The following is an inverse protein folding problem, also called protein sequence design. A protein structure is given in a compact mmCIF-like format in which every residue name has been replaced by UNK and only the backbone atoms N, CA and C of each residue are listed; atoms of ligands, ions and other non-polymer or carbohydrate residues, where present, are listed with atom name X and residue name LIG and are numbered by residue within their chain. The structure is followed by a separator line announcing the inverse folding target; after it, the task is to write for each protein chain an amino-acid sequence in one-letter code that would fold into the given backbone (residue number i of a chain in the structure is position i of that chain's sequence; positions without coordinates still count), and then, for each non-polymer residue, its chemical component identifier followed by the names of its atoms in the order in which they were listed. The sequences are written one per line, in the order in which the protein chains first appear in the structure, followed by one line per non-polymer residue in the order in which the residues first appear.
data_IF_763585852785
#
_entry.id   IF_763585852785
#
_cell.length_a   1.000
_cell.length_b   1.000
_cell.length_c   1.000
_cell.angle_alpha   90.00
_cell.angle_beta   90.00
_cell.angle_gamma   90.00
#
_symmetry.space_group_name_H-M   'P 1'
#
loop_
_entity.id
_entity.type
_entity.pdbx_description
1 polymer ?
#
# COMPACT_ATOMS: atom_id res chain seq x y z
N UNK A 1 -8.34 -0.86 -20.68
CA UNK A 1 -7.57 0.50 -20.03
C UNK A 1 -6.58 1.20 -20.63
N UNK A 2 -6.80 2.27 -20.69
CA UNK A 2 -5.77 3.24 -21.30
C UNK A 2 -5.40 3.76 -19.30
N UNK A 3 -3.92 4.23 -19.34
CA UNK A 3 -3.34 4.43 -18.14
C UNK A 3 -4.01 5.50 -17.37
N UNK A 4 -4.82 6.26 -18.27
CA UNK A 4 -5.78 7.37 -17.33
C UNK A 4 -7.06 6.78 -16.86
N UNK A 5 -8.04 6.04 -17.69
CA UNK A 5 -8.91 5.46 -16.93
C UNK A 5 -8.54 4.34 -15.74
N UNK A 6 -7.12 4.11 -15.60
CA UNK A 6 -6.93 2.97 -14.45
C UNK A 6 -6.62 4.50 -13.54
N UNK A 7 -5.99 5.07 -13.49
CA UNK A 7 -5.82 6.36 -12.52
C UNK A 7 -7.02 6.59 -12.20
N UNK A 8 -7.90 7.52 -12.69
CA UNK A 8 -9.48 8.16 -12.36
C UNK A 8 -10.05 6.75 -11.75
N UNK A 9 -10.30 5.51 -11.75
CA UNK A 9 -10.50 4.93 -10.94
C UNK A 9 -10.38 4.63 -10.09
N UNK A 10 -8.86 4.67 -9.76
CA UNK A 10 -8.16 4.25 -8.25
C UNK A 10 -8.18 5.49 -7.59
N UNK A 11 -8.28 6.78 -8.12
CA UNK A 11 -8.53 8.16 -7.25
C UNK A 11 -9.53 8.36 -7.11
N UNK A 12 -10.59 7.38 -7.29
CA UNK A 12 -11.80 7.42 -7.31
C UNK A 12 -12.44 6.61 -6.02
N UNK A 13 -11.67 5.68 -5.63
CA UNK A 13 -11.69 4.52 -4.88
C UNK A 13 -11.15 4.80 -3.65
N UNK A 14 -9.47 5.61 -3.85
CA UNK A 14 -8.78 5.95 -2.64
C UNK A 14 -9.89 7.21 -2.02
N UNK A 15 -10.43 8.15 -2.59
CA UNK A 15 -11.15 9.15 -2.17
C UNK A 15 -12.53 8.53 -1.14
N UNK A 16 -12.98 7.47 -1.61
CA UNK A 16 -14.00 6.99 -1.22
C UNK A 16 -13.34 6.03 0.25
N UNK A 17 -12.38 5.26 0.33
CA UNK A 17 -11.59 4.75 1.41
C UNK A 17 -11.25 5.62 2.24
N UNK A 18 -10.68 6.15 1.72
CA UNK A 18 -10.31 7.49 2.90
C UNK A 18 -10.99 8.90 2.95
N UNK A 19 -12.32 8.63 3.28
CA UNK A 19 -13.11 9.69 3.25
C UNK A 19 -13.01 9.90 4.63
N UNK A 20 -13.01 10.93 5.25
CA UNK A 20 -12.86 11.55 6.48
C UNK A 20 -11.31 11.05 7.75
N UNK A 21 -10.68 10.26 6.64
CA UNK A 21 -9.31 10.18 7.47
C UNK A 21 -8.60 11.62 7.17
N UNK A 22 -8.05 11.85 8.69
CA UNK A 22 -7.25 12.83 8.92
C UNK A 22 -5.68 12.20 8.17
N UNK A 23 -5.89 11.20 8.23
CA UNK A 23 -3.86 10.52 8.19
C UNK A 23 -3.40 10.75 6.77
N UNK A 24 -4.72 11.06 5.28
CA UNK A 24 -4.35 10.56 4.14
C UNK A 24 -4.89 12.21 3.58
N UNK A 25 -4.09 12.70 2.49
CA UNK A 25 -4.08 13.92 1.89
C UNK A 25 -4.10 13.74 0.39
N UNK A 26 -4.98 14.15 -0.48
CA UNK A 26 -4.90 14.45 -2.04
C UNK A 26 -3.62 15.56 -2.27
N UNK A 27 -3.02 15.89 -2.33
CA UNK A 27 -1.45 16.81 -2.80
C UNK A 27 -2.36 17.45 -4.07
N UNK A 28 -2.42 16.41 -5.21
CA UNK A 28 -2.97 16.22 -6.47
C UNK A 28 -3.84 15.44 -6.98
N UNK A 29 -4.26 15.13 -8.24
CA UNK A 29 -4.77 13.97 -8.63
C UNK A 29 -4.44 13.03 -8.64
N UNK A 30 -3.02 12.85 -8.75
CA UNK A 30 -1.85 12.48 -8.66
C UNK A 30 -0.83 11.95 -7.82
N UNK A 31 -1.08 12.89 -7.17
CA UNK A 31 0.04 12.84 -5.95
C UNK A 31 -0.81 12.76 -4.43
N UNK A 32 -0.40 11.47 -3.87
CA UNK A 32 -1.05 11.27 -2.11
C UNK A 32 0.02 11.43 -1.24
N UNK A 33 -0.35 12.30 -0.05
CA UNK A 33 0.09 11.59 1.13
C UNK A 33 -0.55 11.02 2.46
N UNK A 34 0.12 10.34 2.66
CA UNK A 34 -0.33 9.24 4.40
C UNK A 34 0.53 9.14 5.71
N UNK A 35 0.20 9.49 6.36
CA UNK A 35 0.56 9.45 7.84
C UNK A 35 0.46 7.94 8.27
N UNK A 36 2.00 7.46 8.73
CA UNK A 36 1.85 6.49 9.13
C UNK A 36 2.03 6.39 10.98
N UNK A 37 1.04 5.85 11.46
CA UNK A 37 1.42 5.99 13.24
C UNK A 37 0.44 7.49 13.33
N UNK A 38 -0.04 7.07 14.60
CA UNK A 38 -0.96 8.10 15.39
C UNK A 38 -0.25 9.40 15.93
N UNK A 39 -0.98 10.53 16.27
CA UNK A 39 -1.01 11.78 16.20
C UNK A 39 0.13 11.84 17.82
N UNK A 40 1.42 12.30 17.84
CA UNK A 40 2.32 12.46 18.82
C UNK A 40 3.11 10.86 18.93
N UNK A 41 3.31 10.15 18.31
CA UNK A 41 3.76 8.99 17.52
C UNK A 41 5.62 9.46 16.79
N UNK A 42 6.61 9.12 18.19
CA UNK A 42 7.70 9.17 17.82
C UNK A 42 8.31 8.39 17.04
N UNK A 43 7.98 7.26 16.03
CA UNK A 43 8.03 6.81 15.38
C UNK A 43 7.11 6.65 14.21
N UNK A 44 5.88 8.20 14.12
CA UNK A 44 5.14 8.58 13.02
C UNK A 44 6.04 9.26 11.92
N UNK A 45 5.35 8.41 10.49
CA UNK A 45 6.41 8.77 8.74
C UNK A 45 5.24 9.19 7.93
N UNK A 46 5.41 10.00 7.00
CA UNK A 46 4.74 9.94 6.00
C UNK A 46 5.47 9.30 4.60
N UNK A 47 4.44 9.15 3.80
CA UNK A 47 4.65 8.58 2.78
C UNK A 47 3.92 9.29 1.69
N UNK A 48 4.54 9.89 1.01
CA UNK A 48 4.04 10.39 -0.37
C UNK A 48 4.66 9.68 -1.66
N UNK A 49 3.33 9.59 -2.47
CA UNK A 49 3.06 8.69 -3.38
C UNK A 49 2.46 9.14 -4.75
N UNK A 50 3.40 9.37 -6.00
CA UNK A 50 3.16 10.29 -7.03
C UNK A 50 2.93 9.08 -8.01
N UNK A 51 1.80 9.05 -9.23
CA UNK A 51 1.53 8.61 -10.36
C UNK A 51 2.47 8.77 -11.45
N UNK A 52 3.08 8.45 -12.29
CA UNK A 52 3.58 8.69 -13.19
C UNK A 52 2.56 8.58 -14.33
N UNK A 53 2.64 9.30 -15.91
CA UNK A 53 1.69 8.82 -17.03
C UNK A 53 1.51 7.48 -17.11
N UNK A 54 1.94 6.53 -16.62
CA UNK A 54 2.37 4.76 -17.59
C UNK A 54 1.71 4.15 -16.22
N UNK A 55 1.28 5.10 -15.06
CA UNK A 55 1.01 4.39 -14.08
C UNK A 55 -0.36 3.47 -14.19
N UNK A 56 -0.81 2.49 -13.81
CA UNK A 56 0.23 1.20 -12.70
C UNK A 56 1.09 0.41 -13.67
N UNK A 57 1.75 0.42 -15.03
CA UNK A 57 2.19 -0.24 -15.78
C UNK A 57 3.56 0.08 -15.32
N UNK A 58 4.04 1.53 -14.92
CA UNK A 58 5.15 1.94 -14.51
C UNK A 58 4.91 2.20 -12.96
N UNK A 59 6.32 2.07 -12.54
CA UNK A 59 6.11 2.39 -10.72
C UNK A 59 5.87 3.68 -10.89
N UNK A 60 4.80 3.66 -9.49
CA UNK A 60 5.09 4.99 -9.10
C UNK A 60 6.09 5.96 -8.05
N UNK A 61 6.10 7.21 -8.28
CA UNK A 61 7.57 7.74 -7.39
C UNK A 61 6.72 7.92 -5.89
N UNK A 62 7.96 7.36 -4.59
CA UNK A 62 7.51 7.47 -3.83
C UNK A 62 8.86 8.18 -2.88
N UNK A 63 8.18 8.98 -2.21
CA UNK A 63 8.97 9.95 -1.42
C UNK A 63 8.73 9.88 -0.22
N UNK A 64 10.00 10.09 0.93
CA UNK A 64 9.98 10.50 2.49
C UNK A 64 10.58 11.69 2.49
N UNK A 65 10.31 13.05 1.64
CA UNK A 65 11.05 14.40 2.07
C UNK A 65 10.44 15.14 2.87
N UNK A 66 9.10 14.77 2.98
CA UNK A 66 8.25 15.84 3.96
C UNK A 66 8.87 15.98 5.22
N UNK A 67 8.76 17.57 5.26
CA UNK A 67 9.86 17.99 6.44
C UNK A 67 9.33 16.87 8.04
N UNK A 68 8.12 16.63 8.32
CA UNK A 68 7.82 15.88 9.48
C UNK A 68 8.64 14.51 9.43
N UNK A 69 9.09 14.32 8.38
CA UNK A 69 10.11 13.23 8.75
C UNK A 69 11.73 13.37 8.57
N UNK A 70 12.04 14.64 9.33
CA UNK A 70 13.58 15.10 9.37
C UNK A 70 13.92 14.27 10.20
N UNK A 71 13.22 14.29 11.69
CA UNK A 71 13.91 13.63 12.56
C UNK A 71 13.98 11.76 12.24
N UNK A 72 13.91 11.56 10.83
CA UNK A 72 14.33 10.21 10.28
C UNK A 72 15.80 10.24 9.56
N UNK A 73 16.84 9.19 10.10
CA UNK A 73 17.88 9.17 9.52
C UNK A 73 17.54 8.61 8.05
N UNK A 74 18.92 9.03 7.08
CA UNK A 74 18.64 9.10 5.86
C UNK A 74 19.03 7.21 5.42
N UNK A 75 19.69 6.40 6.22
CA UNK A 75 19.71 5.21 6.31
C UNK A 75 18.40 4.35 6.20
N UNK A 76 17.55 4.63 7.41
CA UNK A 76 16.50 4.59 8.15
C UNK A 76 15.13 4.59 6.84
N UNK A 77 15.16 5.79 6.29
CA UNK A 77 14.33 6.03 5.03
C UNK A 77 14.89 5.51 3.79
N UNK A 78 15.95 5.20 3.58
CA UNK A 78 16.66 3.77 2.54
C UNK A 78 15.87 2.99 2.56
N UNK A 79 16.08 2.31 4.16
CA UNK A 79 15.30 0.76 4.28
C UNK A 79 13.87 0.63 3.81
N UNK A 80 13.14 1.57 4.19
CA UNK A 80 11.56 1.71 4.34
C UNK A 80 11.41 1.79 2.53
N UNK A 81 11.99 2.76 1.79
CA UNK A 81 11.82 3.09 0.23
C UNK A 81 12.24 1.86 -0.14
N UNK A 82 13.39 0.54 0.45
CA UNK A 82 13.65 0.13 -0.10
C UNK A 82 12.93 -1.53 -0.10
N UNK A 83 11.92 -1.32 0.86
CA UNK A 83 11.06 -2.18 0.96
C UNK A 83 9.23 -2.12 0.06
N UNK A 84 9.30 -0.63 0.08
CA UNK A 84 8.62 -0.63 -0.21
C UNK A 84 8.66 -0.63 -2.35
N UNK A 85 9.42 -0.55 -2.51
CA UNK A 85 10.35 -0.70 -4.19
C UNK A 85 9.51 -2.23 -4.50
N UNK A 86 10.32 -3.72 -3.57
CA UNK A 86 9.81 -4.26 -3.30
C UNK A 86 8.48 -4.62 -3.50
N UNK A 87 7.64 -3.92 -2.54
CA UNK A 87 6.23 -4.63 -2.61
C UNK A 87 5.24 -4.24 -3.66
N UNK A 88 6.58 -2.42 -4.74
CA UNK A 88 6.11 -1.95 -6.15
C UNK A 88 6.08 -2.92 -6.95
N UNK A 89 7.06 -3.54 -7.06
CA UNK A 89 7.41 -4.93 -8.00
C UNK A 89 6.34 -5.33 -8.24
N UNK A 90 6.11 -5.96 -7.16
CA UNK A 90 5.29 -7.46 -6.76
C UNK A 90 3.75 -6.95 -7.29
N UNK A 91 3.29 -5.86 -7.43
CA UNK A 91 2.29 -4.84 -7.69
C UNK A 91 1.98 -4.31 -8.92
N UNK A 92 3.36 -3.96 -10.02
CA UNK A 92 3.13 -3.89 -11.01
C UNK A 92 2.30 -4.30 -12.07
N UNK A 93 0.91 -3.19 -12.82
CA UNK A 93 -0.05 -3.35 -13.85
C UNK A 93 -1.29 -3.21 -13.55
N UNK A 94 -0.87 -3.01 -11.65
CA UNK A 94 -2.16 -3.14 -11.13
C UNK A 94 -2.12 -1.95 -10.06
N UNK A 95 -3.63 -1.50 -9.75
CA UNK A 95 -3.61 -0.60 -9.09
C UNK A 95 -2.99 -0.77 -7.49
N UNK A 96 -2.34 0.61 -6.36
CA UNK A 96 -1.39 -0.54 -5.77
C UNK A 96 -1.43 0.78 -4.40
N UNK A 97 -1.75 2.23 -4.76
CA UNK A 97 -1.48 3.18 -3.81
C UNK A 97 -2.22 2.35 -2.41
N UNK A 98 -3.59 1.89 -2.17
CA UNK A 98 -3.95 1.62 -0.88
C UNK A 98 -3.03 0.51 -0.16
N UNK A 99 -2.51 -0.64 -1.14
CA UNK A 99 -1.91 -1.94 -1.11
C UNK A 99 -0.25 -1.00 -0.53
N UNK A 100 -0.18 -0.20 -1.01
CA UNK A 100 1.50 0.26 -0.18
C UNK A 100 1.14 1.51 0.86
N UNK A 101 -0.10 2.20 1.32
CA UNK A 101 -0.08 2.32 2.48
C UNK A 101 -0.28 1.13 3.54
N UNK A 102 -1.19 0.60 3.38
CA UNK A 102 -1.18 -1.02 4.41
C UNK A 102 -0.04 -1.27 4.33
N UNK A 103 0.63 -1.91 3.61
CA UNK A 103 2.15 -2.41 3.95
C UNK A 103 2.89 -1.55 4.28
N UNK A 104 2.45 -0.04 4.64
CA UNK A 104 3.37 0.95 5.22
C UNK A 104 2.89 0.73 6.65
N UNK A 105 1.57 0.64 7.05
CA UNK A 105 1.30 0.48 8.46
C UNK A 105 1.77 -0.52 8.92
N UNK A 106 1.16 -1.86 8.29
CA UNK A 106 2.19 -3.14 9.10
C UNK A 106 2.55 -3.58 9.51
N UNK A 107 3.85 -3.20 8.75
CA UNK A 107 5.60 -3.06 8.72
C UNK A 107 6.05 -1.84 9.31
N UNK A 108 5.16 -0.50 9.98
CA UNK A 108 5.98 0.45 11.05
C UNK A 108 6.90 -0.22 12.13
N UNK A 109 6.23 -1.28 12.45
CA UNK A 109 7.24 -1.34 13.78
C UNK A 109 9.00 -1.97 13.26
N UNK A 110 8.72 -2.68 11.83
CA UNK A 110 9.83 -2.82 11.86
C UNK A 110 10.47 -1.80 11.08
N UNK A 111 10.37 -1.11 10.09
CA UNK A 111 10.33 -0.02 9.50
C UNK A 111 11.91 1.29 10.65
N UNK A 112 10.80 1.33 12.05
CA UNK A 112 11.66 2.35 12.73
C UNK A 112 11.97 1.24 14.00
N UNK A 113 12.60 -0.01 13.53
CA UNK A 113 12.80 -0.84 14.95
C UNK A 113 14.34 0.02 15.09
N UNK A 114 15.35 0.15 14.42
CA UNK A 114 16.58 1.52 14.52
C UNK A 114 16.39 2.51 14.74
N UNK A 115 15.78 2.83 14.67
CA UNK A 115 15.40 4.55 14.73
C UNK A 115 15.67 4.85 16.49
N UNK A 116 16.26 5.65 16.35
CA UNK A 116 16.74 6.25 17.60
C UNK A 116 16.61 8.06 17.64
N UNK A 117 15.63 8.55 18.21
CA UNK A 117 15.31 10.29 17.63
C UNK A 117 16.56 10.98 18.67
N UNK A 118 17.01 11.46 17.20
CA UNK A 118 18.35 12.25 17.28
C UNK A 118 17.65 13.71 18.21
N UNK A 119 18.23 13.32 18.97
CA UNK A 119 18.00 14.60 20.51
C UNK A 119 18.82 15.78 19.55
N UNK A 120 18.25 16.74 19.16
CA UNK A 120 18.61 17.96 19.04
C UNK A 120 17.94 18.91 20.37
N UNK A 121 18.94 18.94 21.10
CA UNK A 121 18.95 19.87 22.17
C UNK A 121 20.38 20.20 22.12
N UNK A 122 20.75 21.47 21.48
CA UNK A 122 21.92 22.27 21.85
C UNK A 122 21.87 23.03 22.61
N UNK A 123 22.54 22.58 24.07
CA UNK A 123 22.67 22.73 25.09
C UNK A 123 24.19 23.94 24.82
N UNK A 124 23.61 24.83 24.64
CA UNK A 124 25.14 26.13 24.53
C UNK A 124 24.31 26.74 26.02
N UNK A 125 25.11 26.91 26.95
CA UNK A 125 26.05 27.82 27.61
C UNK A 125 25.36 29.09 28.37
N UNK A 126 26.06 29.10 29.76
CA UNK A 126 27.03 30.01 30.07
C UNK A 126 27.69 30.11 31.52
N UNK A 127 28.44 30.37 31.73
CA UNK A 127 29.58 29.53 32.55
C UNK A 127 29.84 31.13 33.34
N UNK A 128 30.05 30.66 35.32
CA UNK A 128 30.97 31.72 35.43
C UNK A 128 31.18 30.77 36.93
N UNK A 129 32.34 30.67 37.33
CA UNK A 129 32.99 29.50 38.70
C UNK A 129 32.79 30.61 40.00
N UNK A 130 33.03 30.66 40.98
CA UNK A 130 33.77 30.69 42.43
C UNK A 130 33.70 29.44 42.96
N UNK A 131 34.94 29.26 43.29
CA UNK A 131 36.05 28.34 44.32
C UNK A 131 35.53 27.76 45.67
N UNK A 132 35.81 26.21 45.73
CA UNK A 132 36.11 25.30 47.02
C UNK A 132 35.70 25.82 48.61
N UNK A 133 36.10 25.06 49.50
CA UNK A 133 36.40 23.51 49.24
C UNK A 133 35.34 22.25 50.07
N UNK A 134 35.88 20.40 49.86
CA UNK A 134 36.30 19.66 51.46
C UNK A 134 35.22 18.32 50.97
N UNK A 135 36.22 17.56 51.22
CA UNK A 135 35.73 16.21 51.69
C UNK A 135 35.57 14.90 51.02
N UNK A 136 36.39 14.37 50.45
CA UNK A 136 35.89 12.73 49.79
C UNK A 136 35.65 11.82 51.16
N UNK A 137 35.59 10.71 51.44
CA UNK A 137 35.99 9.69 50.32
C UNK A 137 34.73 8.16 50.40
N UNK A 138 35.12 7.24 49.72
CA UNK A 138 34.88 5.82 49.28
C UNK A 138 33.50 5.30 48.65
N UNK A 139 33.10 4.52 48.48
CA UNK A 139 34.01 3.36 47.58
C UNK A 139 32.89 2.43 47.09
N UNK A 140 33.30 1.79 46.10
CA UNK A 140 32.34 0.24 45.60
C UNK A 140 31.52 -0.01 44.32
N UNK A 141 31.72 0.24 43.41
CA UNK A 141 31.62 -1.19 42.72
C UNK A 141 30.10 -1.97 42.99
N UNK A 142 29.51 -2.35 41.34
CA UNK A 142 29.22 -3.20 40.84
C UNK A 142 27.36 -3.17 40.40
N UNK A 143 27.46 -3.57 39.15
CA UNK A 143 26.47 -4.57 38.37
C UNK A 143 24.90 -4.50 38.53
N UNK A 144 24.57 -4.60 36.83
CA UNK A 144 23.39 -4.48 36.39
C UNK A 144 22.51 -5.95 37.06
N UNK A 145 21.03 -5.75 36.71
CA UNK A 145 19.90 -6.45 36.58
C UNK A 145 18.58 -5.38 35.79
N UNK A 146 18.56 -5.86 35.04
CA UNK A 146 18.00 -6.46 33.91
C UNK A 146 16.42 -7.15 35.13
N UNK A 147 15.23 -6.71 34.83
CA UNK A 147 14.17 -6.66 35.13
C UNK A 147 13.56 -6.72 34.02
N UNK A 148 13.44 -8.31 32.98
CA UNK A 148 12.47 -8.28 32.18
C UNK A 148 10.75 -8.32 32.56
N UNK A 149 9.84 -7.23 32.15
CA UNK A 149 9.24 -7.14 32.60
C UNK A 149 8.06 -7.93 31.71
N UNK A 150 7.23 -8.71 31.72
CA UNK A 150 6.17 -9.62 31.40
C UNK A 150 5.36 -9.10 30.16
N UNK A 151 5.82 -8.70 29.30
CA UNK A 151 5.19 -8.64 27.97
C UNK A 151 5.39 -9.18 26.84
N UNK A 152 6.61 -10.23 26.87
CA UNK A 152 7.07 -10.67 25.74
C UNK A 152 5.80 -12.26 25.69
N UNK A 153 4.98 -12.30 26.04
CA UNK A 153 3.81 -13.01 25.10
C UNK A 153 2.60 -13.24 25.34
N UNK A 154 2.63 -12.40 23.72
CA UNK A 154 1.31 -12.32 22.84
C UNK A 154 2.06 -12.20 21.45
N UNK A 155 2.47 -13.62 20.87
CA UNK A 155 3.01 -13.49 19.47
C UNK A 155 2.30 -14.78 19.58
N UNK A 156 0.86 -14.50 18.77
CA UNK A 156 0.56 -15.44 17.45
C UNK A 156 -1.27 -15.03 17.54
N UNK A 157 -1.38 -13.72 16.58
CA UNK A 157 -2.72 -13.74 16.15
C UNK A 157 -2.10 -12.73 14.70
N UNK A 158 -1.22 -12.08 14.71
CA UNK A 158 -1.14 -11.41 13.38
C UNK A 158 -1.14 -12.12 12.07
N UNK A 159 -0.94 -13.33 12.14
CA UNK A 159 -0.96 -14.38 10.78
C UNK A 159 -2.59 -14.56 9.74
N UNK A 160 -3.55 -13.75 10.66
CA UNK A 160 -4.73 -13.70 9.84
C UNK A 160 -5.00 -12.36 9.29
N UNK A 161 -4.29 -11.15 9.38
CA UNK A 161 -4.56 -10.41 8.46
C UNK A 161 -3.93 -10.18 6.84
N UNK A 162 -3.05 -11.25 6.89
CA UNK A 162 -1.81 -11.45 5.66
C UNK A 162 -2.58 -12.37 4.52
N UNK A 163 -3.37 -13.55 5.58
CA UNK A 163 -4.71 -14.15 4.45
C UNK A 163 -5.75 -13.83 4.15
N UNK A 164 -6.27 -12.82 4.74
CA UNK A 164 -7.53 -12.04 4.20
C UNK A 164 -6.99 -11.03 3.27
N UNK A 165 -5.66 -10.30 3.24
CA UNK A 165 -5.47 -9.53 2.50
C UNK A 165 -4.68 -10.25 1.19
N UNK A 166 -4.27 -11.00 1.12
CA UNK A 166 -4.23 -12.18 -0.02
C UNK A 166 -5.44 -12.44 -0.29
N UNK A 167 -6.42 -13.20 -0.05
CA UNK A 167 -7.47 -13.43 -0.76
C UNK A 167 -8.62 -12.38 -1.49
N UNK A 168 -8.46 -11.57 -0.62
CA UNK A 168 -9.26 -9.59 -1.44
C UNK A 168 -8.33 -9.37 -2.27
N UNK A 169 -6.99 -9.56 -2.33
CA UNK A 169 -6.28 -9.27 -3.47
C UNK A 169 -6.56 -10.19 -4.86
N UNK A 170 -6.53 -11.45 -4.25
CA UNK A 170 -6.12 -12.30 -5.30
C UNK A 170 -8.15 -12.34 -5.84
N UNK A 171 -9.17 -12.05 -5.17
CA UNK A 171 -10.79 -11.65 -5.16
C UNK A 171 -10.52 -10.72 -6.84
N UNK A 172 -10.41 -9.54 -6.39
CA UNK A 172 -10.22 -8.55 -6.84
C UNK A 172 -9.18 -8.74 -8.59
N UNK A 173 -8.23 -9.57 -8.18
CA UNK A 173 -7.77 -10.01 -9.69
C UNK A 173 -8.58 -10.44 -10.41
N UNK A 174 -8.84 -11.77 -9.69
CA UNK A 174 -9.79 -12.73 -10.13
C UNK A 174 -10.78 -12.04 -10.69
N UNK A 175 -11.57 -11.61 -9.94
CA UNK A 175 -13.33 -10.52 -10.46
C UNK A 175 -12.77 -9.90 -11.72
N UNK A 176 -11.46 -9.16 -12.32
CA UNK A 176 -11.20 -8.23 -12.87
C UNK A 176 -10.88 -8.88 -14.33
N UNK A 177 -10.33 -10.43 -14.07
CA UNK A 177 -9.71 -10.68 -14.92
C UNK A 177 -10.88 -11.96 -15.73
N UNK A 178 -12.21 -12.24 -14.77
CA UNK A 178 -13.44 -12.66 -15.12
C UNK A 178 -14.11 -11.70 -15.84
N UNK A 179 -14.07 -10.48 -15.95
CA UNK A 179 -15.05 -9.70 -16.04
C UNK A 179 -14.75 -9.15 -17.79
N UNK A 180 -12.94 -9.26 -17.86
CA UNK A 180 -12.57 -8.76 -19.24
C UNK A 180 -12.23 -9.83 -19.61
N UNK A 181 -12.40 -11.40 -19.65
CA UNK A 181 -12.79 -12.54 -20.42
C UNK A 181 -14.08 -13.15 -20.05
N UNK A 182 -15.24 -12.14 -19.69
CA UNK A 182 -16.24 -12.69 -20.26
C UNK A 182 -16.12 -12.92 -21.91
N UNK A 183 -16.54 -14.34 -21.92
CA UNK A 183 -15.96 -14.53 -23.41
C UNK A 183 -17.43 -14.05 -23.92
N UNK A 184 -16.54 -13.29 -25.45
CA UNK A 184 -17.50 -13.25 -26.77
C UNK A 184 -17.88 -14.37 -26.85
N UNK A 185 -19.11 -15.22 -25.95
CA UNK A 185 -20.05 -15.86 -27.01
C UNK A 185 -19.74 -15.05 -28.13
N UNK A 186 -18.88 -15.30 -29.40
CA UNK A 186 -19.06 -17.11 -29.79
C UNK A 186 -20.39 -17.00 -29.68
N UNK A 187 -20.98 -16.28 -30.74
CA UNK A 187 -22.18 -16.32 -31.47
C UNK A 187 -22.37 -17.89 -32.17
N UNK A 188 -22.81 -18.57 -31.05
CA UNK A 188 -23.15 -20.10 -30.85
C UNK A 188 -24.76 -20.03 -31.70
N UNK A 189 -24.78 -20.26 -32.84
CA UNK A 189 -25.90 -20.96 -32.92
C UNK A 189 -26.64 -21.66 -32.06
N UNK A 190 -27.58 -21.45 -31.66
CA UNK A 190 -28.45 -22.21 -30.92
C UNK A 190 -28.76 -23.11 -32.27
N UNK A 191 -28.01 -24.09 -32.09
CA UNK A 191 -28.45 -25.17 -33.35
C UNK A 191 -29.44 -26.41 -32.11
N UNK A 192 -30.62 -25.68 -32.04
CA UNK A 192 -31.73 -26.23 -31.48
C UNK A 192 -33.10 -27.09 -32.84
N UNK A 193 -32.25 -27.79 -32.53
CA UNK A 193 -33.03 -29.50 -32.84
C UNK A 193 -33.80 -29.52 -34.14
N UNK A 194 -32.98 -29.88 -35.83
CA UNK A 194 -33.71 -30.64 -36.78
C UNK A 194 -34.34 -31.83 -35.94
N UNK A 195 -35.86 -31.94 -36.27
CA UNK A 195 -36.21 -33.22 -36.52
C UNK A 195 -37.79 -33.05 -37.39
N UNK A 196 -38.37 -33.45 -38.37
CA UNK A 196 -39.36 -34.08 -39.00
C UNK A 196 -40.72 -32.55 -39.12
N UNK A 197 -40.27 -32.85 -40.40
CA UNK A 197 -42.08 -33.16 -41.32
C UNK A 197 -41.64 -32.94 -42.48
N UNK A 198 -41.57 -34.32 -42.89
CA UNK A 198 -42.30 -34.79 -44.45
C UNK A 198 -41.70 -34.68 -46.30
N UNK A 199 -41.71 -35.32 -46.82
CA UNK A 199 -41.43 -34.92 -48.10
C UNK A 199 -43.01 -34.84 -49.01
N UNK A 200 -43.11 -34.21 -49.40
CA UNK A 200 -44.45 -34.07 -50.38
C UNK A 200 -43.93 -33.27 -51.88
N UNK A 201 -43.40 -33.47 -53.24
CA UNK A 201 -44.11 -33.82 -53.81
C UNK A 201 -44.36 -32.87 -54.86
N UNK A 202 -43.47 -32.77 -56.11
CA UNK A 202 -44.08 -32.88 -57.65
C UNK A 202 -45.05 -31.76 -58.43
N UNK A 203 -44.65 -31.23 -59.06
CA UNK A 203 -45.55 -30.28 -60.06
C UNK A 203 -44.89 -29.03 -60.81
N UNK A 204 -44.62 -29.10 -61.63
CA UNK A 204 -44.74 -28.74 -63.22
C UNK A 204 -45.04 -28.12 -63.86
N UNK A 205 -43.88 -27.16 -64.29
CA UNK A 205 -44.06 -26.49 -65.39
C UNK A 205 -44.65 -24.84 -65.96
N UNK A 206 -44.39 -24.23 -66.33
CA UNK A 206 -44.20 -23.20 -67.32
C UNK A 206 -45.40 -22.30 -67.72
N UNK A 207 -44.94 -20.76 -68.27
CA UNK A 207 -45.59 -20.20 -69.27
C UNK A 207 -46.41 -18.96 -68.75
N UNK A 208 -45.79 -17.72 -69.21
CA UNK A 208 -46.88 -16.44 -69.56
C UNK A 208 -46.41 -16.05 -70.34
N UNK A 209 -47.31 -15.10 -70.82
CA UNK A 209 -47.36 -13.43 -71.55
C UNK A 209 -48.38 -12.83 -71.39
N UNK A 210 -48.03 -11.26 -71.86
CA UNK A 210 -49.51 -10.55 -71.88
C UNK A 210 -48.55 -9.30 -72.02
#
# INVERSE_FOLDING_TARGET
MSANEDQEMELEALRSIYEGDESFRELSPVSFQYRIGENGDPKAFLIEISWTESYPQTPPIISMNAFFNNNISSAVKQSILAKLQEAVAANLGTAMTYTLFEYAKDNKDQFMENHNPVNSTTTISNIISIETPNTAPSSKKKDKKEQLSKAQKRKLADKTGLCVFSFFFLFFLFFRQSLTLSPRLGCGGMRTNCNFHLPGSSGMHAITPG
#
